data_IF_411426470862
#
_entry.id   IF_411426470862
#
_cell.length_a   1.000
_cell.length_b   1.000
_cell.length_c   1.000
_cell.angle_alpha   90.00
_cell.angle_beta   90.00
_cell.angle_gamma   90.00
#
_symmetry.space_group_name_H-M   'P 1'
#
loop_
_entity.id
_entity.type
_entity.pdbx_description
1 polymer ?
#
# COMPACT_ATOMS: atom_id res chain seq x y z
N UNK A 1 -16.29 19.34 -0.61
CA UNK A 1 -14.72 18.78 -0.84
C UNK A 1 -15.01 17.81 -1.85
N UNK A 2 -14.18 18.20 -2.67
CA UNK A 2 -14.35 16.61 -3.74
C UNK A 2 -13.27 15.83 -3.44
N UNK A 3 -13.72 14.41 -4.28
CA UNK A 3 -13.56 13.37 -3.64
C UNK A 3 -11.63 13.05 -3.90
N UNK A 4 -10.74 13.08 -3.00
CA UNK A 4 -9.57 13.56 -3.20
C UNK A 4 -9.01 12.12 -3.86
N UNK A 5 -7.81 12.39 -4.34
CA UNK A 5 -7.17 11.43 -5.17
C UNK A 5 -6.26 10.58 -3.77
N UNK A 6 -6.16 10.94 -2.75
CA UNK A 6 -5.46 10.65 -2.01
C UNK A 6 -6.20 9.73 -0.70
N UNK A 7 -5.77 9.01 -0.20
CA UNK A 7 -6.58 8.29 1.25
C UNK A 7 -5.87 8.42 2.08
N UNK A 8 -6.24 8.15 3.44
CA UNK A 8 -5.88 8.30 4.57
C UNK A 8 -4.72 9.57 5.04
N UNK A 9 -5.80 10.37 4.49
CA UNK A 9 -5.79 12.12 5.27
C UNK A 9 -6.52 12.16 6.30
N UNK A 10 -6.12 13.18 7.25
CA UNK A 10 -6.67 13.86 8.09
C UNK A 10 -8.42 13.49 7.96
N UNK A 11 -8.68 14.03 6.43
CA UNK A 11 -10.06 14.29 5.57
C UNK A 11 -10.73 12.74 5.53
N UNK A 12 -10.07 11.73 5.53
CA UNK A 12 -10.62 10.76 5.19
C UNK A 12 -11.22 10.22 6.06
N UNK A 13 -10.44 10.26 7.57
CA UNK A 13 -11.17 9.91 9.14
C UNK A 13 -12.19 10.68 9.45
N UNK A 14 -12.33 11.71 9.24
CA UNK A 14 -13.47 12.79 8.95
C UNK A 14 -14.33 12.64 8.22
N UNK A 15 -14.13 11.99 7.11
CA UNK A 15 -15.59 11.41 6.37
C UNK A 15 -16.11 10.75 6.56
N UNK A 16 -15.55 9.23 7.18
CA UNK A 16 -16.24 8.29 7.49
C UNK A 16 -16.84 7.89 8.82
N UNK A 17 -16.21 9.45 9.49
CA UNK A 17 -17.09 9.70 10.82
C UNK A 17 -18.58 10.69 10.40
N UNK A 18 -18.31 11.44 9.51
CA UNK A 18 -19.54 12.32 8.75
C UNK A 18 -20.53 11.63 7.79
N UNK A 19 -20.07 10.22 7.48
CA UNK A 19 -20.50 8.69 6.42
C UNK A 19 -21.13 7.85 7.52
N UNK A 20 -20.79 7.85 8.70
CA UNK A 20 -21.53 7.04 10.19
C UNK A 20 -22.72 7.97 10.50
N UNK A 21 -22.60 9.27 10.58
CA UNK A 21 -23.82 10.36 10.72
C UNK A 21 -24.59 10.22 9.34
N UNK A 22 -24.77 10.22 8.69
CA UNK A 22 -25.42 10.18 7.26
C UNK A 22 -26.44 9.07 7.63
N UNK A 23 -25.48 7.69 7.34
CA UNK A 23 -25.77 6.68 7.82
C UNK A 23 -26.73 5.92 8.33
N UNK A 24 -27.07 7.02 9.67
CA UNK A 24 -27.43 6.80 11.44
C UNK A 24 -27.08 5.36 11.97
N UNK A 25 -25.52 5.28 11.89
CA UNK A 25 -24.84 4.66 12.51
C UNK A 25 -24.45 4.98 13.95
N UNK A 26 -24.24 6.30 13.71
CA UNK A 26 -23.84 7.48 14.96
C UNK A 26 -24.73 8.90 14.64
N UNK A 27 -25.35 9.14 16.09
CA UNK A 27 -26.16 10.30 16.13
C UNK A 27 -25.40 11.49 16.94
N UNK A 28 -24.51 12.84 15.95
CA UNK A 28 -24.27 13.98 16.33
C UNK A 28 -24.96 14.99 15.96
N UNK A 29 -26.27 15.87 16.96
CA UNK A 29 -26.90 17.08 16.18
C UNK A 29 -25.80 18.04 16.54
N UNK A 30 -25.00 17.91 16.46
CA UNK A 30 -24.26 19.37 16.39
C UNK A 30 -23.31 19.39 14.90
N UNK A 31 -23.50 18.43 14.74
CA UNK A 31 -22.56 18.07 13.37
C UNK A 31 -23.39 18.76 11.82
N UNK A 32 -23.40 19.66 11.16
CA UNK A 32 -23.76 19.71 9.88
C UNK A 32 -23.12 18.94 8.60
N UNK A 33 -24.14 18.13 8.27
CA UNK A 33 -23.20 17.98 6.70
C UNK A 33 -23.77 18.12 5.42
N UNK A 34 -22.93 18.62 4.76
CA UNK A 34 -23.65 18.60 3.23
C UNK A 34 -22.76 17.77 2.53
N UNK A 35 -23.02 17.32 1.64
CA UNK A 35 -22.77 16.06 0.51
C UNK A 35 -22.89 16.14 -0.43
N UNK A 36 -22.48 16.86 -1.73
CA UNK A 36 -22.88 16.32 -2.95
C UNK A 36 -22.26 15.83 -4.03
N UNK A 37 -23.01 15.16 -4.14
CA UNK A 37 -22.01 13.86 -5.47
C UNK A 37 -23.42 13.09 -6.52
N UNK A 38 -23.31 12.76 -7.71
CA UNK A 38 -23.75 12.09 -7.73
C UNK A 38 -23.50 10.34 -7.23
N UNK A 39 -24.62 9.44 -7.71
CA UNK A 39 -24.94 8.23 -6.81
C UNK A 39 -24.08 7.09 -7.80
N UNK A 40 -24.44 7.05 -9.04
CA UNK A 40 -23.60 6.40 -10.23
C UNK A 40 -23.29 7.08 -11.24
N UNK A 41 -22.27 6.15 -12.24
CA UNK A 41 -21.50 6.87 -13.12
C UNK A 41 -22.52 7.11 -14.25
N UNK A 42 -23.49 6.48 -14.60
CA UNK A 42 -24.91 6.25 -15.73
C UNK A 42 -25.38 7.89 -15.41
N UNK A 43 -25.35 8.21 -14.57
CA UNK A 43 -25.66 9.58 -14.35
C UNK A 43 -25.01 10.93 -14.64
N UNK A 44 -23.66 10.98 -15.38
CA UNK A 44 -22.73 11.76 -15.55
C UNK A 44 -23.01 12.40 -16.94
N UNK A 45 -23.79 11.30 -17.94
CA UNK A 45 -24.70 11.68 -19.21
C UNK A 45 -25.61 12.56 -18.96
N UNK A 46 -26.15 12.74 -17.79
CA UNK A 46 -27.88 13.36 -18.15
C UNK A 46 -27.14 14.67 -17.21
N UNK A 47 -27.41 15.85 -18.18
CA UNK A 47 -27.56 17.33 -17.49
C UNK A 47 -28.92 17.23 -15.95
N UNK A 48 -30.01 16.64 -15.75
CA UNK A 48 -30.72 16.72 -14.95
C UNK A 48 -30.17 16.18 -13.45
N UNK A 49 -29.50 15.52 -13.30
CA UNK A 49 -29.01 15.08 -12.30
C UNK A 49 -27.67 15.68 -11.57
N UNK A 50 -26.92 16.49 -12.55
CA UNK A 50 -25.98 17.59 -11.89
C UNK A 50 -25.63 18.41 -10.86
N UNK A 51 -27.27 19.11 -10.49
CA UNK A 51 -27.13 19.55 -9.34
C UNK A 51 -27.19 18.87 -8.39
N UNK A 52 -27.09 17.57 -8.12
CA UNK A 52 -27.08 16.59 -7.02
C UNK A 52 -25.08 16.96 -6.39
N UNK A 53 -24.18 16.95 -7.21
CA UNK A 53 -22.84 16.93 -7.24
C UNK A 53 -22.53 18.80 -7.38
N UNK A 54 -23.54 19.70 -7.72
CA UNK A 54 -23.57 21.03 -7.73
C UNK A 54 -24.22 22.00 -7.73
N UNK A 55 -24.81 22.17 -6.22
CA UNK A 55 -25.94 22.86 -6.18
C UNK A 55 -26.38 24.14 -6.72
N UNK A 56 -24.83 24.74 -6.86
CA UNK A 56 -24.74 26.56 -7.51
C UNK A 56 -25.13 25.88 -8.99
N UNK A 57 -24.84 25.49 -9.52
CA UNK A 57 -25.44 25.31 -11.26
C UNK A 57 -26.26 26.09 -11.87
N UNK A 58 -26.29 26.51 -12.35
CA UNK A 58 -27.29 28.21 -13.27
C UNK A 58 -26.70 29.23 -12.53
N UNK A 59 -26.00 29.16 -11.31
CA UNK A 59 -26.07 30.25 -10.35
C UNK A 59 -24.90 30.96 -10.54
N UNK A 60 -23.36 30.25 -10.35
CA UNK A 60 -22.25 30.65 -10.58
C UNK A 60 -21.10 29.83 -11.58
N UNK A 61 -22.02 28.61 -11.96
CA UNK A 61 -21.64 27.88 -12.91
C UNK A 61 -22.36 27.63 -13.68
N UNK A 62 -22.20 27.68 -15.55
CA UNK A 62 -23.27 27.15 -16.14
C UNK A 62 -22.78 25.77 -16.42
N UNK A 63 -24.15 24.75 -17.44
CA UNK A 63 -24.81 23.97 -17.47
C UNK A 63 -23.61 24.18 -18.66
N UNK A 64 -23.38 24.80 -19.28
CA UNK A 64 -22.30 24.37 -20.72
C UNK A 64 -20.80 23.93 -20.63
N UNK A 65 -20.53 24.57 -19.24
CA UNK A 65 -19.43 24.73 -18.33
C UNK A 65 -19.30 22.97 -17.87
N UNK A 66 -19.98 22.22 -17.62
CA UNK A 66 -20.70 20.83 -17.20
C UNK A 66 -20.40 20.39 -18.05
N UNK A 67 -21.06 20.58 -19.32
CA UNK A 67 -21.50 19.85 -20.76
C UNK A 67 -20.13 19.70 -21.45
N UNK A 68 -19.24 20.60 -21.19
CA UNK A 68 -17.91 20.73 -22.31
C UNK A 68 -16.75 19.96 -21.06
N UNK A 69 -17.04 19.93 -19.63
CA UNK A 69 -16.40 19.25 -19.08
C UNK A 69 -16.81 17.45 -19.23
N UNK A 70 -17.94 16.89 -19.66
CA UNK A 70 -18.40 15.55 -19.89
C UNK A 70 -17.55 15.11 -21.01
N UNK A 71 -17.72 16.00 -22.31
CA UNK A 71 -17.15 15.47 -23.60
C UNK A 71 -16.24 15.59 -23.60
N UNK A 72 -15.08 16.52 -22.27
CA UNK A 72 -13.71 16.17 -22.09
C UNK A 72 -13.27 14.71 -21.59
N UNK A 73 -14.27 14.45 -20.34
CA UNK A 73 -14.16 13.21 -19.95
C UNK A 73 -14.55 12.10 -21.05
N UNK A 74 -15.07 12.37 -21.76
CA UNK A 74 -15.44 11.29 -22.90
C UNK A 74 -14.16 11.18 -23.95
N UNK A 75 -13.46 12.21 -24.19
CA UNK A 75 -12.38 12.38 -25.13
C UNK A 75 -11.29 12.00 -25.00
N UNK A 76 -10.52 12.83 -23.76
CA UNK A 76 -9.43 12.73 -23.24
C UNK A 76 -9.37 11.93 -21.87
N UNK A 77 -8.56 10.69 -21.94
CA UNK A 77 -8.62 9.63 -20.87
C UNK A 77 -7.85 10.18 -19.39
N UNK A 78 -6.63 10.96 -20.07
CA UNK A 78 -5.92 11.96 -18.61
C UNK A 78 -7.01 12.71 -17.96
N UNK A 79 -7.95 13.41 -18.55
CA UNK A 79 -9.09 14.35 -18.17
C UNK A 79 -10.10 13.72 -17.04
N UNK A 80 -10.58 12.00 -17.79
CA UNK A 80 -11.60 11.50 -17.46
C UNK A 80 -11.89 12.01 -15.56
N UNK A 81 -10.61 11.02 -15.43
CA UNK A 81 -10.85 10.78 -13.55
C UNK A 81 -10.77 12.13 -12.75
N UNK A 82 -9.89 12.80 -13.28
CA UNK A 82 -9.91 14.73 -11.94
C UNK A 82 -11.46 14.98 -12.58
N UNK A 83 -12.19 14.86 -13.45
CA UNK A 83 -13.43 15.99 -14.19
C UNK A 83 -14.11 14.77 -13.28
N UNK A 84 -14.53 13.40 -13.18
CA UNK A 84 -15.51 12.87 -12.45
C UNK A 84 -14.75 12.88 -11.25
N UNK A 85 -13.86 12.65 -10.32
CA UNK A 85 -13.37 12.84 -9.30
C UNK A 85 -14.18 14.41 -7.98
N UNK A 86 -13.76 15.64 -8.92
CA UNK A 86 -13.51 17.30 -8.73
C UNK A 86 -14.76 17.53 -9.07
N UNK A 87 -15.86 17.04 -10.04
CA UNK A 87 -17.08 17.68 -10.51
C UNK A 87 -18.09 16.98 -10.10
N UNK A 88 -18.22 15.84 -10.23
CA UNK A 88 -19.40 15.09 -9.63
C UNK A 88 -19.17 14.19 -8.71
N UNK A 89 -18.23 14.18 -7.85
CA UNK A 89 -18.09 13.76 -6.94
C UNK A 89 -17.79 12.05 -6.60
N UNK A 90 -17.66 11.58 -7.89
CA UNK A 90 -17.79 9.80 -8.39
C UNK A 90 -15.93 9.30 -8.47
N UNK A 91 -15.70 8.65 -6.95
CA UNK A 91 -14.65 8.25 -7.34
C UNK A 91 -14.03 8.00 -8.19
N UNK A 92 -13.02 8.16 -9.50
CA UNK A 92 -12.86 7.29 -10.75
C UNK A 92 -11.10 6.60 -10.42
N UNK A 93 -11.52 5.50 -10.57
CA UNK A 93 -10.26 4.63 -10.93
C UNK A 93 -9.67 4.92 -12.03
N UNK A 94 -8.20 5.81 -11.81
CA UNK A 94 -7.33 6.10 -13.13
C UNK A 94 -5.85 5.03 -12.60
N UNK A 95 -6.51 4.58 -10.71
CA UNK A 95 -5.69 3.69 -10.31
C UNK A 95 -6.27 2.95 -9.40
N UNK A 96 -7.21 1.99 -9.82
CA UNK A 96 -7.47 1.44 -8.39
C UNK A 96 -6.47 1.02 -7.71
N UNK A 97 -7.03 1.33 -6.13
CA UNK A 97 -5.88 0.31 -4.69
C UNK A 97 -6.20 -0.80 -5.51
N UNK A 98 -5.37 -1.49 -5.13
CA UNK A 98 -5.18 -2.87 -5.78
C UNK A 98 -5.92 -3.50 -4.10
N UNK A 99 -5.85 -3.30 -3.00
CA UNK A 99 -6.28 -3.45 -1.73
C UNK A 99 -7.45 -2.65 -1.46
N UNK A 100 -8.74 -3.39 -1.02
CA UNK A 100 -9.68 -2.74 -0.80
C UNK A 100 -9.49 -2.43 0.52
N UNK A 101 -10.08 -1.54 1.09
CA UNK A 101 -9.98 -0.92 2.81
C UNK A 101 -10.50 -2.11 3.98
N UNK A 102 -10.87 -2.66 3.63
CA UNK A 102 -11.25 -3.96 4.38
C UNK A 102 -10.13 -4.65 4.32
N UNK A 103 -9.36 -4.97 3.37
CA UNK A 103 -8.24 -5.91 3.06
C UNK A 103 -7.05 -5.32 3.90
N UNK A 104 -6.85 -4.15 4.24
CA UNK A 104 -5.97 -3.42 4.34
C UNK A 104 -5.98 -3.10 6.03
N UNK A 105 -7.16 -3.77 7.06
CA UNK A 105 -7.29 -3.49 8.31
C UNK A 105 -6.53 -4.25 8.98
N UNK A 106 -5.66 -4.77 10.43
CA UNK A 106 -4.97 -4.83 10.64
C UNK A 106 -5.90 -5.80 11.89
N UNK A 107 -4.98 -7.17 11.67
CA UNK A 107 -5.35 -8.23 12.65
C UNK A 107 -5.23 -7.63 14.16
N UNK A 108 -5.30 -8.67 15.48
CA UNK A 108 -4.99 -8.87 16.67
C UNK A 108 -3.36 -8.85 16.46
N UNK A 109 -3.08 -8.18 17.60
CA UNK A 109 -1.57 -8.77 17.55
C UNK A 109 -1.33 -9.90 17.61
N UNK A 110 -0.18 -10.46 17.06
CA UNK A 110 0.64 -11.65 16.57
C UNK A 110 1.95 -11.61 16.61
N UNK A 111 2.09 -12.79 17.70
CA UNK A 111 3.43 -13.23 17.88
C UNK A 111 4.26 -14.50 17.05
N UNK A 112 5.15 -14.18 16.60
CA UNK A 112 5.68 -15.16 15.77
C UNK A 112 6.96 -15.66 15.83
N UNK A 113 7.54 -15.53 17.47
CA UNK A 113 8.65 -15.85 17.78
C UNK A 113 9.20 -17.37 18.09
N UNK A 114 10.18 -17.84 17.42
CA UNK A 114 10.37 -18.91 17.24
C UNK A 114 10.21 -19.57 15.66
N UNK A 115 9.27 -18.84 14.67
CA UNK A 115 8.46 -19.36 13.96
C UNK A 115 9.24 -19.34 12.41
N UNK A 116 9.16 -20.39 11.36
CA UNK A 116 9.67 -20.68 10.41
C UNK A 116 9.11 -19.69 9.60
N UNK A 117 9.94 -18.91 8.75
CA UNK A 117 9.61 -17.33 7.73
C UNK A 117 10.24 -17.59 7.02
N UNK A 118 9.53 -16.94 5.51
CA UNK A 118 10.13 -16.40 4.33
C UNK A 118 10.34 -15.05 4.46
N UNK A 119 11.91 -14.55 3.94
CA UNK A 119 11.68 -13.39 3.92
C UNK A 119 12.06 -12.50 2.58
N UNK A 120 11.04 -11.43 2.28
CA UNK A 120 11.25 -10.60 0.87
C UNK A 120 12.27 -9.78 1.52
N UNK A 121 12.60 -9.13 0.42
CA UNK A 121 13.13 -7.82 0.71
C UNK A 121 13.65 -7.01 -0.97
N UNK A 122 12.95 -5.69 -0.36
CA UNK A 122 12.72 -4.63 -0.86
C UNK A 122 14.09 -3.32 -0.76
N UNK A 123 15.22 -3.41 -1.54
CA UNK A 123 16.37 -2.46 -0.93
C UNK A 123 16.49 -1.19 -1.89
N UNK A 124 16.16 -0.44 -1.01
CA UNK A 124 16.17 1.35 -2.11
C UNK A 124 17.23 2.38 -1.33
N UNK A 125 18.41 3.22 -2.25
CA UNK A 125 18.92 4.16 -1.85
C UNK A 125 18.38 5.12 -1.65
N UNK A 126 17.17 5.26 -2.02
CA UNK A 126 16.53 6.58 -2.36
C UNK A 126 15.45 7.00 -1.17
N UNK A 127 14.60 7.80 -1.27
CA UNK A 127 14.12 8.10 -0.59
C UNK A 127 12.49 7.20 0.02
N UNK A 128 12.40 6.20 -0.81
CA UNK A 128 11.58 4.97 -0.55
C UNK A 128 12.43 4.24 0.52
N UNK A 129 11.11 3.26 1.35
CA UNK A 129 11.80 1.84 2.33
C UNK A 129 12.93 1.76 2.09
N UNK A 130 14.04 0.96 2.61
CA UNK A 130 14.33 -0.46 2.79
C UNK A 130 13.40 -1.23 3.24
N UNK A 131 12.51 -2.59 2.95
CA UNK A 131 11.86 -3.14 3.52
C UNK A 131 11.96 -4.35 3.83
N UNK A 132 11.55 -4.86 4.66
CA UNK A 132 12.05 -6.56 5.21
C UNK A 132 10.46 -7.12 5.27
N UNK A 133 9.75 -7.91 4.79
CA UNK A 133 8.46 -8.40 4.88
C UNK A 133 8.96 -10.29 5.30
N UNK A 134 8.75 -10.18 6.45
CA UNK A 134 8.36 -12.01 7.09
C UNK A 134 7.45 -12.50 7.05
N UNK A 135 7.16 -13.87 6.21
CA UNK A 135 6.03 -14.30 5.73
C UNK A 135 6.16 -15.66 6.87
N UNK A 136 5.04 -15.68 7.95
CA UNK A 136 4.97 -17.31 8.45
C UNK A 136 3.98 -17.82 8.32
N UNK A 137 4.24 -19.36 7.05
CA UNK A 137 2.98 -20.09 6.91
C UNK A 137 2.66 -20.29 8.32
N UNK A 138 1.38 -20.03 8.06
CA UNK A 138 0.47 -20.67 9.58
C UNK A 138 -0.78 -21.91 9.09
N UNK A 139 -1.70 -22.41 9.70
CA UNK A 139 -2.47 -23.69 9.45
C UNK A 139 -3.85 -22.99 8.86
N UNK A 140 -4.01 -23.81 8.25
CA UNK A 140 -4.99 -23.17 7.30
C UNK A 140 -5.02 -22.67 5.90
N UNK A 141 -3.96 -22.52 5.68
CA UNK A 141 -3.74 -21.38 4.68
C UNK A 141 -3.35 -20.14 5.11
N UNK A 142 -3.10 -19.59 6.42
CA UNK A 142 -3.12 -18.62 6.61
C UNK A 142 -1.50 -18.43 6.65
N UNK A 143 -1.32 -16.58 6.73
CA UNK A 143 -0.20 -16.50 6.88
C UNK A 143 0.18 -15.17 7.69
N UNK A 144 0.97 -15.11 8.92
CA UNK A 144 1.31 -14.11 9.47
C UNK A 144 2.37 -13.23 8.45
N UNK A 145 2.29 -11.98 8.88
CA UNK A 145 2.96 -11.07 8.69
C UNK A 145 3.78 -9.85 8.94
N UNK A 146 5.27 -9.97 9.24
CA UNK A 146 5.46 -9.00 9.47
C UNK A 146 6.42 -7.97 9.21
N UNK A 147 6.64 -6.73 9.45
CA UNK A 147 7.59 -5.86 8.19
C UNK A 147 8.45 -5.19 9.09
N UNK A 148 9.72 -4.84 8.32
CA UNK A 148 10.49 -3.77 9.72
C UNK A 148 11.01 -3.16 8.67
N UNK A 149 11.30 -1.79 8.42
CA UNK A 149 11.47 -0.85 7.27
C UNK A 149 13.14 -0.07 7.74
N UNK A 150 13.53 0.58 6.58
CA UNK A 150 13.99 1.50 7.48
C UNK A 150 14.47 2.64 6.31
N UNK A 151 14.54 3.93 6.86
CA UNK A 151 15.14 5.46 6.61
C UNK A 151 16.37 6.12 6.84
N UNK A 152 16.90 6.83 6.09
CA UNK A 152 18.36 7.28 6.93
C UNK A 152 17.41 8.86 7.85
N UNK A 153 18.78 9.25 8.72
CA UNK A 153 18.01 10.36 9.69
C UNK A 153 17.56 11.48 8.47
N UNK A 154 18.42 11.34 7.78
CA UNK A 154 18.34 12.57 6.67
C UNK A 154 16.96 12.57 6.15
N UNK A 155 16.55 11.55 5.98
CA UNK A 155 15.31 11.42 4.81
C UNK A 155 14.00 11.46 6.35
N UNK A 156 13.98 11.06 7.56
CA UNK A 156 13.52 11.70 8.73
C UNK A 156 13.04 13.08 8.39
N UNK A 157 14.27 13.75 8.72
CA UNK A 157 14.22 14.90 8.76
C UNK A 157 13.97 16.44 8.08
N UNK A 158 13.51 15.61 6.64
CA UNK A 158 13.33 16.30 5.59
C UNK A 158 11.60 16.20 5.58
N UNK A 159 10.95 15.00 6.41
CA UNK A 159 9.59 14.92 6.09
C UNK A 159 8.48 16.02 6.80
N UNK A 160 7.74 16.42 5.78
CA UNK A 160 6.53 17.09 6.19
C UNK A 160 5.56 16.86 6.90
N UNK A 161 5.25 18.08 8.51
CA UNK A 161 4.50 17.46 9.48
C UNK A 161 3.97 15.89 9.77
N UNK A 162 2.76 16.42 8.72
CA UNK A 162 1.64 15.53 8.97
C UNK A 162 2.47 13.78 8.93
N UNK A 163 3.34 13.90 7.42
CA UNK A 163 4.05 11.97 6.71
C UNK A 163 4.64 12.14 7.93
N UNK A 164 5.51 13.03 8.79
CA UNK A 164 6.37 12.59 9.96
C UNK A 164 5.72 12.20 10.99
N UNK A 165 4.73 12.67 11.28
CA UNK A 165 3.76 12.51 12.54
C UNK A 165 3.50 10.94 12.10
N UNK A 166 2.96 10.57 10.28
CA UNK A 166 3.26 9.40 10.34
C UNK A 166 4.06 7.94 10.56
N UNK A 167 4.81 8.32 10.32
CA UNK A 167 6.63 8.01 10.50
C UNK A 167 6.97 7.72 12.19
N UNK A 168 6.48 8.62 12.60
CA UNK A 168 6.29 8.71 14.43
C UNK A 168 5.76 7.54 14.93
N UNK A 169 4.64 7.81 14.07
CA UNK A 169 4.09 6.18 14.98
C UNK A 169 4.71 4.74 14.16
N UNK A 170 5.40 4.25 13.03
CA UNK A 170 6.33 3.44 12.53
C UNK A 170 7.33 2.90 13.59
N UNK A 171 7.73 4.09 13.87
CA UNK A 171 8.91 4.52 14.97
C UNK A 171 8.74 3.71 16.51
N UNK A 172 7.18 3.86 16.62
CA UNK A 172 7.10 3.46 18.05
C UNK A 172 5.91 2.44 18.32
N UNK A 173 5.59 1.83 16.80
CA UNK A 173 5.39 0.43 16.35
C UNK A 173 6.41 -0.56 16.41
N UNK A 174 7.59 -0.18 16.51
CA UNK A 174 8.83 -0.84 16.15
C UNK A 174 9.05 -1.19 14.74
N UNK A 175 8.75 -0.99 13.30
CA UNK A 175 8.04 -1.36 12.48
C UNK A 175 9.08 -0.06 11.33
N UNK A 176 9.20 0.70 11.99
CA UNK A 176 10.64 1.80 10.98
C UNK A 176 11.68 1.74 11.88
N UNK A 177 12.56 1.71 11.43
CA UNK A 177 14.13 2.14 12.18
C UNK A 177 14.39 3.31 11.36
N UNK A 178 15.39 4.45 12.37
CA UNK A 178 16.09 5.27 11.80
C UNK A 178 17.76 5.02 11.87
N UNK A 179 18.41 5.04 10.87
CA UNK A 179 19.62 4.92 11.14
C UNK A 179 20.73 6.30 10.70
N UNK A 180 21.67 6.63 11.16
CA UNK A 180 22.29 7.40 11.13
C UNK A 180 22.98 7.65 9.82
N UNK A 181 23.12 9.65 9.49
CA UNK A 181 23.95 9.66 8.21
C UNK A 181 22.62 10.35 7.13
N UNK A 182 23.27 10.44 5.89
CA UNK A 182 22.55 10.93 4.97
C UNK A 182 21.98 10.35 3.85
N UNK A 183 22.45 8.90 3.97
CA UNK A 183 22.22 7.97 2.95
C UNK A 183 21.71 6.57 3.48
N UNK A 184 21.68 5.59 3.42
CA UNK A 184 21.29 4.62 4.41
C UNK A 184 22.60 3.46 3.73
N UNK A 185 23.21 3.33 4.81
CA UNK A 185 24.47 2.25 5.00
C UNK A 185 23.77 0.77 5.29
N UNK A 186 24.03 0.58 4.31
CA UNK A 186 23.46 -1.25 3.88
C UNK A 186 24.08 -2.05 5.16
N UNK A 187 25.24 -2.15 5.47
CA UNK A 187 25.64 -2.90 6.24
C UNK A 187 25.45 -2.51 7.86
N UNK A 188 24.99 -1.64 8.11
CA UNK A 188 24.19 -1.19 9.29
C UNK A 188 22.69 -1.41 9.24
N UNK A 189 22.24 -1.59 8.00
CA UNK A 189 21.01 -2.29 8.08
C UNK A 189 20.98 -3.98 8.39
N UNK A 190 21.87 -4.59 7.64
CA UNK A 190 22.28 -5.88 7.55
C UNK A 190 22.56 -6.10 9.40
N UNK A 191 22.93 -5.71 10.54
CA UNK A 191 23.33 -5.65 11.41
C UNK A 191 22.28 -6.07 12.58
N UNK A 192 21.56 -4.76 12.17
CA UNK A 192 20.38 -4.33 13.07
C UNK A 192 19.38 -5.40 12.61
N UNK A 193 19.07 -5.79 11.16
CA UNK A 193 17.84 -6.71 10.64
C UNK A 193 18.80 -8.00 11.19
N UNK A 194 19.74 -8.73 11.35
CA UNK A 194 20.24 -9.84 12.16
C UNK A 194 19.81 -10.16 13.28
N UNK A 195 20.05 -8.77 13.97
CA UNK A 195 20.10 -8.64 15.58
C UNK A 195 18.60 -8.80 15.70
N UNK A 196 17.69 -7.93 14.83
CA UNK A 196 16.56 -8.65 15.22
C UNK A 196 15.78 -9.43 14.82
N UNK A 197 16.29 -9.84 13.92
CA UNK A 197 16.28 -11.80 13.46
C UNK A 197 16.51 -12.68 14.97
N UNK A 198 17.58 -12.70 15.41
CA UNK A 198 18.07 -13.19 16.59
C UNK A 198 17.39 -12.82 17.97
N UNK A 199 17.16 -11.59 18.22
CA UNK A 199 16.25 -11.14 19.35
C UNK A 199 14.58 -11.52 19.18
N UNK A 200 13.94 -11.78 17.77
CA UNK A 200 12.85 -12.36 17.56
C UNK A 200 12.69 -14.33 17.61
N UNK A 201 14.28 -15.08 17.08
CA UNK A 201 14.17 -15.88 16.76
C UNK A 201 13.40 -16.51 15.72
N UNK A 202 13.29 -15.55 14.70
CA UNK A 202 12.71 -15.81 13.61
C UNK A 202 13.42 -16.99 12.96
N UNK A 203 12.74 -18.27 12.34
CA UNK A 203 13.75 -19.00 11.71
C UNK A 203 13.75 -19.00 10.23
N UNK A 204 14.44 -18.16 9.62
CA UNK A 204 14.22 -17.44 8.23
C UNK A 204 15.30 -18.50 7.34
N UNK A 205 14.02 -19.01 6.62
CA UNK A 205 14.44 -20.71 5.92
C UNK A 205 14.43 -20.01 4.12
N UNK A 206 14.10 -19.34 3.58
CA UNK A 206 13.98 -18.61 2.67
C UNK A 206 13.85 -16.92 2.18
N UNK A 207 14.73 -16.35 1.12
CA UNK A 207 14.96 -15.22 0.92
C UNK A 207 14.45 -15.13 -0.23
N UNK A 208 13.18 -13.58 -1.06
CA UNK A 208 12.84 -13.87 -2.15
C UNK A 208 13.67 -11.92 -1.96
N UNK A 209 14.30 -11.69 -3.26
CA UNK A 209 14.69 -10.21 -3.37
C UNK A 209 14.59 -9.72 -5.03
N UNK A 210 14.37 -8.86 -5.09
CA UNK A 210 14.46 -8.00 -6.68
C UNK A 210 15.90 -7.45 -6.94
N UNK A 211 16.44 -7.74 -7.88
CA UNK A 211 18.04 -7.95 -8.22
C UNK A 211 18.26 -6.50 -8.45
N UNK A 212 17.39 -5.51 -8.34
CA UNK A 212 17.75 -3.97 -8.37
C UNK A 212 18.58 -3.06 -6.94
N UNK A 213 19.69 -2.83 -7.30
CA UNK A 213 20.68 -2.43 -5.87
C UNK A 213 20.95 -3.62 -4.51
N UNK A 214 20.53 -4.82 -4.91
CA UNK A 214 20.14 -5.67 -3.64
C UNK A 214 21.78 -6.80 -3.93
N UNK A 215 22.28 -6.72 -4.76
CA UNK A 215 23.77 -7.38 -4.73
C UNK A 215 24.89 -7.22 -3.55
N UNK A 216 24.81 -6.21 -3.26
CA UNK A 216 26.01 -6.00 -2.13
C UNK A 216 24.90 -6.99 -0.32
N UNK A 217 23.89 -6.44 -0.06
CA UNK A 217 23.25 -7.42 0.51
C UNK A 217 23.00 -8.54 0.15
N UNK A 218 23.06 -9.43 -0.58
CA UNK A 218 22.48 -10.64 -0.58
C UNK A 218 23.79 -11.57 -1.10
N UNK A 219 24.56 -10.97 -1.33
CA UNK A 219 26.16 -11.30 -1.35
C UNK A 219 26.83 -11.73 -0.05
N UNK A 220 26.08 -11.07 0.91
CA UNK A 220 26.92 -10.90 2.32
C UNK A 220 25.88 -12.09 2.87
N UNK A 221 24.57 -12.04 2.75
CA UNK A 221 23.97 -12.47 3.15
C UNK A 221 24.09 -14.07 2.87
N UNK A 222 24.42 -14.73 1.25
CA UNK A 222 25.29 -15.99 0.68
C UNK A 222 26.19 -16.62 1.79
N UNK A 223 26.95 -15.65 2.09
CA UNK A 223 28.43 -16.02 2.87
C UNK A 223 28.03 -16.73 4.16
N UNK A 224 27.28 -15.58 4.88
CA UNK A 224 27.13 -15.85 6.47
C UNK A 224 25.80 -17.11 6.31
N UNK A 225 24.71 -17.21 5.70
CA UNK A 225 23.45 -18.22 5.62
C UNK A 225 23.47 -19.02 5.02
N UNK A 226 24.67 -19.16 3.91
CA UNK A 226 24.72 -20.27 2.50
C UNK A 226 23.77 -19.15 1.25
N UNK A 227 23.82 -20.10 -0.21
CA UNK A 227 23.24 -20.16 -0.89
C UNK A 227 21.57 -20.83 -1.24
N UNK A 228 21.25 -21.49 -0.39
CA UNK A 228 20.42 -22.25 -0.23
C UNK A 228 18.70 -21.44 0.16
N UNK A 229 17.74 -21.54 -0.68
CA UNK A 229 16.93 -20.45 -0.20
C UNK A 229 16.83 -19.29 -0.85
N UNK A 230 17.58 -18.85 -1.26
CA UNK A 230 18.26 -17.17 -1.88
C UNK A 230 17.17 -17.15 -3.54
N UNK A 231 16.25 -16.58 -3.63
CA UNK A 231 15.49 -16.56 -4.80
C UNK A 231 15.61 -15.37 -5.11
N UNK A 232 15.35 -15.13 -6.42
CA UNK A 232 15.86 -14.07 -7.31
C UNK A 232 14.56 -13.88 -7.93
N UNK A 233 14.04 -13.01 -7.63
CA UNK A 233 12.28 -12.42 -8.01
C UNK A 233 12.12 -11.11 -8.86
N UNK A 234 12.07 -11.45 -10.61
CA UNK A 234 12.29 -10.61 -11.44
C UNK A 234 11.00 -9.85 -11.63
N UNK A 235 11.46 -8.73 -11.37
CA UNK A 235 10.11 -7.56 -11.51
C UNK A 235 9.65 -7.72 -13.06
N UNK A 236 8.40 -7.14 -13.25
CA UNK A 236 7.65 -6.89 -14.15
C UNK A 236 5.96 -8.00 -14.84
N UNK A 237 5.61 -6.84 -15.41
CA UNK A 237 4.11 -7.21 -14.77
C UNK A 237 3.90 -8.92 -15.54
N UNK A 238 4.42 -9.61 -16.10
CA UNK A 238 4.41 -11.01 -16.28
C UNK A 238 4.51 -11.65 -15.30
N UNK A 239 6.21 -11.60 -14.77
CA UNK A 239 6.19 -12.25 -13.65
C UNK A 239 5.16 -11.92 -12.14
N UNK A 240 5.03 -10.47 -11.95
CA UNK A 240 4.40 -10.08 -11.16
C UNK A 240 2.19 -10.65 -10.61
N UNK A 241 2.05 -11.04 -12.32
CA UNK A 241 0.94 -11.16 -12.10
C UNK A 241 0.30 -12.44 -11.51
N UNK A 242 1.05 -13.37 -11.19
CA UNK A 242 0.38 -14.60 -10.43
C UNK A 242 0.61 -14.04 -9.10
N UNK A 243 1.61 -13.95 -8.40
CA UNK A 243 2.27 -13.36 -7.05
C UNK A 243 0.84 -12.66 -6.29
N UNK A 244 0.58 -11.68 -7.25
CA UNK A 244 0.22 -10.54 -7.19
C UNK A 244 -1.79 -10.91 -6.46
N UNK A 245 -1.86 -11.79 -8.00
CA UNK A 245 -3.20 -12.33 -7.80
C UNK A 245 -3.28 -12.79 -6.36
N UNK A 246 -2.46 -14.12 -6.20
CA UNK A 246 -2.51 -15.16 -5.19
C UNK A 246 -2.73 -14.33 -4.03
N UNK A 247 -1.84 -13.31 -3.51
CA UNK A 247 -1.67 -12.40 -2.86
C UNK A 247 -3.09 -11.36 -2.13
N UNK A 248 -4.01 -10.85 -3.30
CA UNK A 248 -5.02 -10.67 -3.15
C UNK A 248 -6.25 -11.68 -2.79
N UNK A 249 -6.05 -12.92 -3.47
CA UNK A 249 -7.08 -13.55 -3.20
C UNK A 249 -6.93 -14.03 -1.49
N UNK A 250 -5.61 -14.27 -0.82
CA UNK A 250 -5.30 -14.51 0.88
C UNK A 250 -5.76 -12.72 1.61
N UNK A 251 -5.99 -11.60 0.51
CA UNK A 251 -6.31 -10.61 1.42
C UNK A 251 -7.84 -10.44 1.80
N UNK A 252 -8.32 -10.63 0.44
CA UNK A 252 -10.00 -10.54 0.50
C UNK A 252 -10.39 -11.38 1.56
N UNK A 253 -9.81 -12.96 1.57
CA UNK A 253 -9.97 -14.04 2.44
C UNK A 253 -9.72 -13.34 4.13
N UNK A 254 -8.76 -12.81 4.44
CA UNK A 254 -8.45 -12.22 5.52
C UNK A 254 -7.20 -13.09 5.93
N UNK A 255 -6.71 -13.65 5.10
CA UNK A 255 -5.97 -14.71 5.37
C UNK A 255 -4.69 -13.86 5.69
N UNK A 256 -3.91 -13.10 5.21
CA UNK A 256 -2.52 -12.15 5.45
C UNK A 256 -3.17 -11.52 7.55
N UNK A 257 -2.17 -12.29 8.31
CA UNK A 257 -2.13 -11.78 8.91
C UNK A 257 -1.40 -10.85 9.76
N UNK A 258 -1.11 -9.74 9.58
CA UNK A 258 -0.68 -8.77 9.66
C UNK A 258 -1.43 -7.65 11.14
N UNK A 259 -0.54 -7.16 12.24
CA UNK A 259 -1.26 -6.35 12.65
C UNK A 259 -0.53 -5.00 12.69
N UNK A 260 0.27 -4.58 11.90
CA UNK A 260 1.86 -3.49 12.12
C UNK A 260 0.84 -2.36 10.74
N UNK A 261 0.69 -1.22 11.83
CA UNK A 261 -0.31 -0.29 10.84
C UNK A 261 1.26 0.53 9.64
N UNK A 262 2.18 -0.08 9.29
CA UNK A 262 3.18 0.22 8.34
C UNK A 262 2.47 -0.91 7.35
N UNK A 263 2.70 -1.97 7.56
CA UNK A 263 1.85 -2.95 6.60
C UNK A 263 0.27 -1.83 5.83
N UNK A 264 -0.76 -1.74 6.76
CA UNK A 264 -1.49 -1.40 6.50
C UNK A 264 -1.52 0.46 5.74
N UNK A 265 -0.32 1.22 5.74
CA UNK A 265 0.15 1.91 5.18
C UNK A 265 -0.10 1.60 4.01
N UNK A 266 1.25 1.01 3.89
CA UNK A 266 2.19 0.17 2.61
C UNK A 266 1.08 -0.24 1.52
N UNK A 267 -0.09 -1.51 2.04
CA UNK A 267 -1.54 -1.51 1.10
C UNK A 267 -2.22 -0.55 1.00
N UNK A 268 -2.74 -0.17 1.63
CA UNK A 268 -3.53 1.83 1.19
C UNK A 268 -2.72 2.47 0.15
N UNK A 269 -1.52 2.06 0.01
CA UNK A 269 -0.68 3.17 -1.21
C UNK A 269 -0.71 1.98 -2.66
N UNK A 270 -0.68 1.00 -2.36
CA UNK A 270 -0.56 -0.09 -3.99
C UNK A 270 -1.72 0.29 -4.62
N UNK A 271 -1.19 0.25 -5.81
CA UNK A 271 -2.16 0.42 -7.26
C UNK A 271 -1.20 -0.48 -7.73
N UNK A 272 -2.00 -1.50 -8.90
CA UNK A 272 -1.52 -1.80 -10.00
C UNK A 272 -1.68 -1.51 -11.53
N UNK A 273 -0.56 -1.85 -12.51
CA UNK A 273 -0.71 -1.43 -13.68
C UNK A 273 -0.89 -2.80 -14.70
N UNK A 274 -2.40 -2.61 -14.98
CA UNK A 274 -2.61 -3.71 -16.45
C UNK A 274 -2.03 -3.47 -17.83
N UNK A 275 -1.31 -4.76 -18.32
CA UNK A 275 -0.80 -4.56 -19.47
C UNK A 275 -1.93 -4.71 -20.65
N UNK A 276 -1.67 -4.85 -21.72
CA UNK A 276 -2.80 -4.93 -22.79
C UNK A 276 -2.95 -6.48 -22.93
N UNK A 277 -2.39 -7.49 -22.05
CA UNK A 277 -2.17 -9.08 -22.06
C UNK A 277 -3.22 -9.17 -20.65
N UNK A 278 -3.43 -8.01 -20.14
CA UNK A 278 -4.02 -7.91 -18.49
C UNK A 278 -2.67 -8.90 -17.45
N UNK A 279 -2.12 -8.44 -17.63
CA UNK A 279 -0.95 -9.00 -17.03
C UNK A 279 -0.94 -7.75 -16.12
N UNK A 280 -0.69 -7.76 -14.32
CA UNK A 280 -0.46 -6.75 -13.95
C UNK A 280 0.90 -6.69 -13.20
N UNK A 281 0.75 -5.82 -12.97
CA UNK A 281 2.05 -5.06 -12.24
C UNK A 281 2.29 -3.90 -11.03
N UNK A 282 2.49 -4.13 -9.86
CA UNK A 282 2.64 -3.49 -8.60
C UNK A 282 3.07 -1.85 -9.56
N UNK A 283 2.68 -1.17 -8.57
CA UNK A 283 3.21 0.35 -9.06
C UNK A 283 2.54 1.50 -7.63
N UNK A 284 3.37 2.59 -7.57
CA UNK A 284 2.86 3.23 -6.78
C UNK A 284 2.07 4.70 -7.68
N UNK A 285 0.61 4.91 -7.29
CA UNK A 285 0.39 6.21 -7.84
C UNK A 285 0.86 7.55 -8.12
N UNK A 286 1.69 7.75 -6.78
CA UNK A 286 2.54 9.04 -6.89
C UNK A 286 4.06 8.46 -6.27
N UNK A 287 5.17 9.06 -6.75
CA UNK A 287 6.59 8.92 -6.33
C UNK A 287 6.50 8.85 -4.75
N UNK A 288 5.98 9.66 -3.95
CA UNK A 288 5.69 10.06 -2.38
C UNK A 288 5.24 8.90 -1.75
N UNK A 289 4.59 8.12 -2.46
CA UNK A 289 4.04 6.91 -1.89
C UNK A 289 4.55 5.55 -1.46
N UNK A 290 4.29 4.69 -0.40
CA UNK A 290 5.24 3.55 -0.53
C UNK A 290 4.49 2.65 -0.21
N UNK A 291 5.13 1.34 -0.88
CA UNK A 291 4.71 0.51 -1.39
C UNK A 291 5.46 -1.23 -0.49
N UNK A 292 6.41 -0.35 -0.38
CA UNK A 292 8.01 -0.97 -0.17
C UNK A 292 7.96 -2.65 0.31
N UNK A 293 6.72 -2.58 1.62
CA UNK A 293 6.55 -3.82 2.01
C UNK A 293 5.54 -4.44 1.03
N UNK A 294 4.91 -4.50 0.79
CA UNK A 294 4.16 -5.29 -0.03
C UNK A 294 4.80 -5.52 -1.57
N UNK A 295 5.99 -4.72 -1.87
CA UNK A 295 6.88 -5.39 -2.92
C UNK A 295 7.54 -6.36 -2.35
N UNK A 296 8.46 -6.55 -1.00
CA UNK A 296 9.05 -6.95 -0.18
C UNK A 296 8.15 -8.31 0.16
N UNK A 297 6.21 -8.13 0.19
CA UNK A 297 5.57 -9.00 0.97
C UNK A 297 5.68 -10.06 -0.37
N UNK A 298 5.68 -9.61 -1.60
CA UNK A 298 5.32 -10.40 -3.01
C UNK A 298 6.91 -11.43 -3.21
N UNK A 299 7.83 -10.59 -2.75
CA UNK A 299 8.91 -11.13 -2.62
C UNK A 299 9.28 -12.70 -1.97
N UNK A 300 8.72 -12.10 -0.49
CA UNK A 300 8.92 -13.42 0.16
C UNK A 300 7.82 -14.62 -0.25
N UNK A 301 6.64 -14.48 -0.55
CA UNK A 301 5.86 -15.20 -0.76
C UNK A 301 6.43 -15.79 -2.49
N UNK A 302 7.06 -15.51 -3.35
CA UNK A 302 7.69 -16.22 -4.70
C UNK A 302 8.51 -17.10 -3.94
N UNK A 303 9.67 -16.31 -3.17
CA UNK A 303 10.57 -17.57 -2.49
C UNK A 303 9.87 -18.27 -1.80
N UNK A 304 8.81 -18.05 -0.90
CA UNK A 304 8.06 -19.36 0.06
C UNK A 304 7.67 -20.23 -0.71
N UNK A 305 7.12 -20.20 -1.99
CA UNK A 305 6.41 -20.93 -3.00
C UNK A 305 7.47 -21.74 -4.01
N UNK A 306 8.68 -21.54 -3.94
CA UNK A 306 9.80 -22.57 -4.43
C UNK A 306 10.21 -22.90 -3.40
N UNK A 307 10.33 -23.22 -2.08
CA UNK A 307 11.05 -23.68 -1.35
C UNK A 307 9.95 -24.42 -0.27
N UNK A 308 8.80 -24.87 -0.63
CA UNK A 308 7.53 -25.33 0.47
C UNK A 308 7.88 -26.40 1.41
N UNK A 309 8.09 -27.15 0.40
CA UNK A 309 9.53 -27.92 1.41
C UNK A 309 10.36 -28.10 2.20
N UNK A 310 11.03 -26.75 2.62
CA UNK A 310 11.21 -25.97 4.08
C UNK A 310 10.62 -26.06 4.82
N UNK A 311 9.36 -25.80 4.83
CA UNK A 311 8.24 -25.65 5.62
C UNK A 311 7.28 -26.81 6.31
N UNK A 312 7.14 -27.60 5.71
CA UNK A 312 6.86 -28.90 6.33
C UNK A 312 7.25 -29.40 7.44
#
# INVERSE_FOLDING_TARGET
SSEGTVRNSAGDNMKMELLNILRGEYSDPHTSIFYYRLDDLKEVGDPSTWLKAQPNLGATVSYETYQRDVERAEHVPAARNDILAKRFGIPMEGYTYFFTYEETLRHNRQDFWGMPCSIGVDLSQGDDFTAFTFLFPLSRGRFGVKTRCYISERTMLRLPGATRQKYEEFLQEGSLMVLEGTVLDMMNVYEDLEAFIADCEYDVRCLGFDPYNAKEFVTRWENENGPFGIEKVIQGARTESVPLGEIKDMAEDRKLLFDQSMMTFTMGNAITLEDTNGNRKLLKARRENKIDSVAALMDAWVAYKLNKDMFD
#
